data_IF_121408603217
#
_entry.id   IF_121408603217
#
_cell.length_a   1.000
_cell.length_b   1.000
_cell.length_c   1.000
_cell.angle_alpha   90.00
_cell.angle_beta   90.00
_cell.angle_gamma   90.00
#
_symmetry.space_group_name_H-M   'P 1'
#
loop_
_entity.id
_entity.type
_entity.pdbx_description
1 polymer ?
#
# COMPACT_ATOMS: atom_id res chain seq x y z
N UNK A 1 11.88 -6.91 11.64
CA UNK A 1 11.11 -5.83 11.74
C UNK A 1 10.51 -6.09 13.59
N UNK A 2 10.40 -4.79 14.32
CA UNK A 2 9.65 -5.25 15.86
C UNK A 2 8.50 -5.90 15.72
N UNK A 3 8.45 -6.14 17.39
CA UNK A 3 6.71 -7.50 17.17
C UNK A 3 5.47 -6.58 17.06
N UNK A 4 5.96 -5.43 17.30
CA UNK A 4 4.63 -4.51 17.76
C UNK A 4 4.16 -3.88 16.30
N UNK A 5 4.82 -4.23 14.95
CA UNK A 5 4.55 -4.07 13.30
C UNK A 5 4.13 -5.13 13.18
N UNK A 6 4.78 -6.28 13.13
CA UNK A 6 4.19 -7.88 13.28
C UNK A 6 2.90 -8.00 13.47
N UNK A 7 2.45 -7.88 14.88
CA UNK A 7 1.03 -7.89 15.50
C UNK A 7 0.55 -7.14 14.61
N UNK A 8 0.88 -5.48 14.14
CA UNK A 8 -0.35 -5.00 13.59
C UNK A 8 -0.76 -5.76 12.42
N UNK A 9 0.15 -6.06 11.07
CA UNK A 9 -0.68 -6.48 10.25
C UNK A 9 -0.78 -7.95 10.06
N UNK A 10 -0.27 -8.80 11.36
CA UNK A 10 -1.32 -10.21 11.47
C UNK A 10 -2.37 -9.85 11.75
N UNK A 11 -2.73 -9.23 12.62
CA UNK A 11 -4.21 -8.64 13.38
C UNK A 11 -5.24 -8.63 12.00
N UNK A 12 -4.62 -7.11 11.15
CA UNK A 12 -4.66 -6.83 10.26
C UNK A 12 -5.63 -7.86 9.10
N UNK A 13 -4.43 -8.38 8.45
CA UNK A 13 -5.04 -10.13 7.59
C UNK A 13 -5.74 -10.79 8.63
N UNK A 14 -6.22 -11.35 9.42
CA UNK A 14 -6.96 -11.66 9.72
C UNK A 14 -8.34 -11.06 10.39
N UNK A 15 -8.29 -10.45 10.23
CA UNK A 15 -9.50 -9.17 10.37
C UNK A 15 -9.95 -8.97 9.21
N UNK A 16 -9.51 -9.14 8.23
CA UNK A 16 -10.06 -8.68 6.70
C UNK A 16 -10.89 -9.91 6.20
N UNK A 17 -10.58 -10.94 7.37
CA UNK A 17 -11.37 -12.18 6.62
C UNK A 17 -12.86 -12.45 8.00
N UNK A 18 -12.05 -12.56 8.79
CA UNK A 18 -13.51 -12.80 10.24
C UNK A 18 -13.98 -11.76 10.70
N UNK A 19 -13.75 -10.38 10.68
CA UNK A 19 -14.23 -9.30 11.29
C UNK A 19 -14.22 -8.05 10.59
N UNK A 20 -14.67 -7.73 9.37
CA UNK A 20 -13.99 -6.46 8.52
C UNK A 20 -15.30 -5.53 8.70
N UNK A 21 -16.87 -5.89 9.07
CA UNK A 21 -17.32 -4.78 10.27
C UNK A 21 -16.95 -4.16 11.40
N UNK A 22 -16.00 -5.12 12.15
CA UNK A 22 -15.96 -4.72 13.50
C UNK A 22 -15.00 -3.41 13.07
N UNK A 23 -15.34 -2.40 14.10
CA UNK A 23 -14.03 -0.98 13.94
C UNK A 23 -12.77 -1.58 14.97
N UNK A 24 -11.88 -0.71 14.20
CA UNK A 24 -10.52 -0.85 15.06
C UNK A 24 -10.39 -0.05 16.59
N UNK A 25 -11.00 -1.10 17.65
CA UNK A 25 -10.11 -0.56 19.02
C UNK A 25 -10.04 -1.68 20.34
N UNK A 26 -9.66 -1.44 20.90
CA UNK A 26 -8.80 -2.09 21.94
C UNK A 26 -9.09 -3.19 22.34
N UNK A 27 -10.93 -3.87 22.61
CA UNK A 27 -11.17 -4.93 22.36
C UNK A 27 -11.23 -6.00 21.06
N UNK A 28 -11.73 -5.04 20.31
CA UNK A 28 -11.51 -6.06 19.01
C UNK A 28 -9.66 -6.94 18.66
N UNK A 29 -9.02 -5.69 18.81
CA UNK A 29 -7.66 -5.91 18.90
C UNK A 29 -7.08 -7.13 19.32
N UNK A 30 -7.34 -7.03 20.83
CA UNK A 30 -7.22 -7.73 21.86
C UNK A 30 -7.80 -9.39 22.29
N UNK A 31 -8.97 -9.47 20.51
CA UNK A 31 -9.14 -10.81 20.54
C UNK A 31 -7.85 -11.73 19.57
N UNK A 32 -7.08 -11.18 19.93
CA UNK A 32 -6.05 -11.62 18.94
C UNK A 32 -4.51 -11.59 19.50
N UNK A 33 -3.60 -13.21 19.73
CA UNK A 33 -2.27 -13.46 20.41
C UNK A 33 -1.40 -13.44 19.34
N UNK A 34 -0.42 -12.67 19.58
CA UNK A 34 1.01 -12.40 18.30
C UNK A 34 1.91 -12.51 18.91
N UNK A 35 2.71 -13.94 19.06
CA UNK A 35 3.97 -14.32 19.67
C UNK A 35 5.19 -14.56 18.94
N UNK A 36 6.40 -14.52 19.09
CA UNK A 36 7.59 -14.16 17.81
C UNK A 36 8.25 -14.87 19.23
N UNK A 37 9.48 -15.80 18.63
CA UNK A 37 10.62 -16.19 19.31
C UNK A 37 11.47 -14.58 19.90
N UNK A 38 12.14 -14.87 20.95
CA UNK A 38 12.51 -13.46 21.59
C UNK A 38 13.94 -13.39 20.83
N UNK A 39 14.46 -13.96 20.04
CA UNK A 39 16.21 -14.49 19.33
C UNK A 39 15.91 -15.05 18.01
N UNK A 40 16.49 -14.38 16.82
CA UNK A 40 16.53 -15.19 15.68
C UNK A 40 15.30 -15.27 14.72
N UNK A 41 14.78 -13.98 15.33
CA UNK A 41 13.42 -13.85 14.73
C UNK A 41 13.13 -12.58 13.82
N UNK A 42 13.23 -12.57 12.42
CA UNK A 42 12.81 -11.44 11.63
C UNK A 42 11.56 -10.56 12.02
N UNK A 43 10.86 -11.49 12.27
CA UNK A 43 9.35 -10.79 12.87
C UNK A 43 9.70 -10.27 14.15
N UNK A 44 10.48 -10.55 14.72
CA UNK A 44 10.85 -9.80 16.41
C UNK A 44 12.02 -9.47 16.64
N UNK A 45 12.91 -8.42 16.23
CA UNK A 45 14.23 -7.78 15.94
C UNK A 45 14.31 -7.08 16.69
N UNK A 46 15.03 -8.05 17.85
CA UNK A 46 15.51 -6.78 19.19
C UNK A 46 16.43 -5.56 19.00
N UNK A 47 16.10 -4.59 19.64
CA UNK A 47 16.84 -3.44 19.35
C UNK A 47 18.38 -3.75 20.13
N UNK A 48 19.50 -3.15 19.42
CA UNK A 48 19.37 -2.11 18.32
C UNK A 48 19.40 -3.02 17.11
N UNK A 49 18.69 -3.94 16.57
CA UNK A 49 19.19 -4.20 14.95
C UNK A 49 18.11 -3.65 14.34
N UNK A 50 18.86 -3.25 12.95
CA UNK A 50 18.13 -2.41 11.75
C UNK A 50 16.65 -2.75 11.48
N UNK A 51 16.29 -1.77 11.47
CA UNK A 51 14.77 -1.98 11.06
C UNK A 51 14.18 -1.78 10.21
N UNK A 52 15.29 -0.85 9.29
CA UNK A 52 14.50 -0.29 7.52
C UNK A 52 14.10 -1.38 6.70
N UNK A 53 13.15 -0.05 6.12
CA UNK A 53 12.33 -1.04 4.77
C UNK A 53 11.86 -2.58 5.61
N UNK A 54 11.55 -2.19 7.56
CA UNK A 54 10.09 -2.75 7.62
C UNK A 54 8.85 -3.32 7.19
N UNK A 55 8.56 -2.24 6.70
CA UNK A 55 7.22 -2.40 5.12
C UNK A 55 6.99 -3.53 4.94
N UNK A 56 8.27 -3.80 4.13
CA UNK A 56 8.09 -5.26 3.21
C UNK A 56 7.72 -6.12 3.67
N UNK A 57 8.18 -6.51 4.70
CA UNK A 57 7.95 -8.17 5.66
C UNK A 57 6.42 -7.70 6.42
N UNK A 58 6.29 -6.54 6.25
CA UNK A 58 4.87 -6.15 7.26
C UNK A 58 3.73 -6.08 6.62
N UNK A 59 3.83 -5.65 5.07
CA UNK A 59 2.80 -6.15 4.18
C UNK A 59 3.12 -7.55 3.48
N UNK A 60 3.71 -8.11 3.65
CA UNK A 60 3.33 -9.48 3.75
C UNK A 60 2.97 -10.79 4.84
N UNK A 61 2.46 -10.12 5.75
CA UNK A 61 2.18 -10.74 7.10
C UNK A 61 0.87 -11.14 6.65
N UNK A 62 -0.27 -10.16 5.84
CA UNK A 62 -1.23 -10.88 5.86
C UNK A 62 -1.96 -11.92 4.98
N UNK A 63 -1.01 -11.88 3.26
CA UNK A 63 -0.57 -12.70 3.19
C UNK A 63 -0.38 -14.21 3.47
N UNK A 64 0.55 -14.15 4.50
CA UNK A 64 1.57 -15.08 5.26
C UNK A 64 0.20 -15.76 6.36
N UNK A 65 -0.59 -15.10 6.52
CA UNK A 65 -1.94 -15.44 7.08
C UNK A 65 -2.83 -15.94 6.51
N UNK A 66 -2.91 -15.62 5.21
CA UNK A 66 -4.07 -16.32 4.69
C UNK A 66 -3.56 -17.55 4.08
N UNK A 67 -2.00 -17.72 3.60
CA UNK A 67 -1.85 -19.16 3.04
C UNK A 67 -2.03 -20.38 4.77
N UNK A 68 -1.52 -19.72 5.66
CA UNK A 68 -2.31 -20.52 7.01
C UNK A 68 -3.54 -20.64 6.69
N UNK A 69 -4.35 -20.10 6.66
CA UNK A 69 -5.77 -19.97 6.95
C UNK A 69 -6.65 -21.16 5.79
N UNK A 70 -5.97 -20.44 4.66
CA UNK A 70 -6.44 -21.37 3.39
C UNK A 70 -6.61 -22.77 3.62
N UNK A 71 -5.57 -23.54 4.45
CA UNK A 71 -5.47 -25.08 4.70
C UNK A 71 -6.74 -25.27 5.46
N UNK A 72 -7.29 -24.87 6.19
CA UNK A 72 -8.26 -24.60 7.20
C UNK A 72 -9.71 -24.22 6.18
N UNK A 73 -9.89 -22.97 5.94
CA UNK A 73 -11.09 -22.26 5.18
C UNK A 73 -10.82 -22.21 3.86
N UNK A 74 -10.55 -23.43 3.04
CA UNK A 74 -10.10 -22.69 1.53
C UNK A 74 -10.81 -21.82 0.56
N UNK A 75 -12.44 -22.20 0.87
CA UNK A 75 -13.41 -21.59 -0.13
C UNK A 75 -13.61 -20.14 0.32
N UNK A 76 -13.29 -19.19 1.84
CA UNK A 76 -12.90 -18.23 1.98
C UNK A 76 -11.98 -17.55 1.94
N UNK A 77 -10.83 -17.97 1.57
CA UNK A 77 -9.89 -17.05 1.88
C UNK A 77 -9.15 -16.83 0.23
N UNK A 78 -8.93 -15.44 0.39
CA UNK A 78 -8.21 -14.89 -1.29
C UNK A 78 -6.87 -15.89 -1.42
N UNK A 79 -6.07 -15.91 -2.38
CA UNK A 79 -4.82 -16.34 -3.05
C UNK A 79 -3.77 -15.13 -2.82
N UNK A 80 -2.69 -15.66 -2.77
CA UNK A 80 -1.61 -14.71 -2.49
C UNK A 80 -1.57 -13.80 -3.37
N UNK A 81 -1.74 -12.58 -3.08
CA UNK A 81 -1.23 -11.51 -4.10
C UNK A 81 0.36 -10.84 -4.61
N UNK A 82 0.58 -9.80 -4.77
CA UNK A 82 2.19 -9.27 -4.59
C UNK A 82 2.43 -8.61 -3.26
N UNK A 83 1.60 -8.65 -2.28
CA UNK A 83 1.24 -8.26 -0.95
C UNK A 83 1.85 -6.52 -0.46
N UNK A 84 2.80 -6.69 -1.23
CA UNK A 84 3.93 -5.41 -1.06
C UNK A 84 4.12 -4.56 -2.10
N UNK A 85 4.01 -3.05 -1.21
CA UNK A 85 4.52 -1.91 -2.21
C UNK A 85 6.32 -1.91 -2.18
N UNK A 86 6.54 -2.34 -3.55
CA UNK A 86 8.03 -2.91 -3.78
C UNK A 86 8.50 -1.42 -4.15
N UNK A 87 9.58 -0.48 -3.38
CA UNK A 87 10.16 0.51 -3.21
C UNK A 87 11.25 0.46 -3.82
N UNK A 88 11.82 0.92 -5.09
CA UNK A 88 13.16 1.56 -5.40
C UNK A 88 13.58 2.46 -4.83
N UNK A 89 14.13 2.73 -4.06
CA UNK A 89 14.67 3.90 -3.28
C UNK A 89 16.21 4.45 -3.78
N UNK A 90 15.84 5.71 -4.91
CA UNK A 90 17.32 6.63 -5.33
C UNK A 90 17.87 7.82 -5.05
N UNK A 91 18.61 7.89 -4.78
CA UNK A 91 19.44 8.80 -4.19
C UNK A 91 20.57 9.12 -4.09
N UNK A 92 21.11 10.14 -4.88
CA UNK A 92 22.42 11.05 -4.49
C UNK A 92 22.82 12.16 -4.47
N UNK A 93 24.19 12.77 -4.35
CA UNK A 93 25.02 13.65 -3.22
C UNK A 93 24.42 12.86 -1.66
N UNK A 94 24.79 13.66 -0.94
CA UNK A 94 24.97 13.16 0.29
C UNK A 94 26.59 13.15 0.52
N UNK A 95 26.38 12.13 1.80
CA UNK A 95 27.44 11.32 2.13
C UNK A 95 28.16 10.10 1.16
N UNK A 96 27.01 9.76 0.22
CA UNK A 96 27.07 8.37 -0.95
C UNK A 96 28.27 9.19 -1.47
N UNK A 97 28.37 10.32 -2.26
CA UNK A 97 29.27 10.66 -3.28
C UNK A 97 29.70 11.53 -2.21
N UNK A 98 31.71 11.55 -2.49
CA UNK A 98 32.74 12.04 -1.97
C UNK A 98 33.04 13.14 -2.73
N UNK A 99 31.89 13.66 -3.29
CA UNK A 99 31.64 14.77 -4.30
C UNK A 99 30.86 16.08 -3.86
N UNK A 100 31.53 17.23 -3.34
CA UNK A 100 30.17 18.47 -2.81
C UNK A 100 29.75 19.51 -4.04
N UNK A 101 30.19 18.70 -5.32
CA UNK A 101 28.97 19.55 -6.32
C UNK A 101 28.06 18.40 -6.51
N UNK A 102 28.16 17.29 -5.87
CA UNK A 102 27.05 16.91 -6.48
C UNK A 102 25.56 16.71 -6.15
N UNK A 103 24.89 16.91 -7.51
CA UNK A 103 23.48 17.24 -7.34
C UNK A 103 22.77 16.36 -6.16
N UNK A 104 22.16 17.21 -4.88
CA UNK A 104 21.21 16.08 -3.80
C UNK A 104 19.73 15.47 -4.25
N UNK A 105 19.96 14.59 -4.28
CA UNK A 105 18.21 14.04 -4.31
C UNK A 105 18.23 12.92 -3.46
N UNK A 106 16.79 12.45 -3.67
CA UNK A 106 15.93 11.22 -2.68
C UNK A 106 14.38 11.74 -3.14
N UNK A 107 14.80 10.29 -3.92
CA UNK A 107 13.36 9.63 -4.78
C UNK A 107 12.84 8.40 -4.36
N UNK A 108 12.22 8.29 -4.10
CA UNK A 108 11.34 6.53 -3.53
C UNK A 108 10.30 6.14 -4.57
N UNK A 109 10.21 5.69 -5.56
CA UNK A 109 9.67 4.89 -6.45
C UNK A 109 8.96 3.65 -6.30
N UNK A 110 7.56 4.25 -5.93
CA UNK A 110 6.67 2.09 -5.41
C UNK A 110 6.05 1.89 -6.66
N UNK A 111 6.16 0.77 -6.65
CA UNK A 111 5.63 -0.59 -7.29
C UNK A 111 4.57 -1.46 -7.09
N UNK A 112 3.05 -0.99 -6.95
CA UNK A 112 1.97 -1.85 -6.84
C UNK A 112 1.82 -3.11 -7.46
N UNK A 113 1.58 -4.19 -7.12
CA UNK A 113 1.28 -5.43 -7.68
C UNK A 113 -0.25 -5.91 -7.32
N UNK A 114 -1.08 -6.51 -8.11
CA UNK A 114 -2.23 -6.67 -7.97
C UNK A 114 -2.39 -7.93 -6.54
N UNK A 115 -3.58 -7.61 -6.06
CA UNK A 115 -4.11 -8.74 -5.38
C UNK A 115 -4.65 -9.73 -5.54
N UNK A 116 -4.26 -11.05 -4.68
CA UNK A 116 -4.59 -12.74 -4.83
C UNK A 116 -6.00 -12.57 -5.69
N UNK A 117 -6.64 -13.32 -6.03
CA UNK A 117 -7.73 -14.40 -6.57
C UNK A 117 -8.63 -14.17 -5.20
N UNK A 118 -9.70 -13.71 -5.44
CA UNK A 118 -10.93 -14.11 -4.12
C UNK A 118 -11.50 -14.95 -4.42
N UNK A 119 -12.31 -15.66 -3.39
CA UNK A 119 -13.20 -16.61 -3.48
C UNK A 119 -14.08 -16.27 -4.22
N UNK A 120 -14.35 -16.85 -5.62
CA UNK A 120 -15.11 -16.95 -6.94
C UNK A 120 -15.02 -15.54 -7.92
N UNK A 121 -13.83 -15.24 -7.59
CA UNK A 121 -13.41 -13.94 -8.43
C UNK A 121 -12.24 -13.14 -8.27
N UNK A 122 -11.90 -12.80 -9.65
CA UNK A 122 -10.48 -12.76 -9.96
C UNK A 122 -9.82 -10.99 -9.39
N UNK A 123 -8.18 -11.20 -8.77
CA UNK A 123 -7.97 -10.45 -7.96
C UNK A 123 -8.44 -9.05 -8.61
N UNK A 124 -7.84 -8.14 -7.92
CA UNK A 124 -7.24 -6.49 -8.00
C UNK A 124 -5.97 -6.20 -8.58
N UNK A 125 -6.22 -5.74 -9.64
CA UNK A 125 -5.24 -5.13 -10.77
C UNK A 125 -4.21 -4.14 -9.89
N UNK A 126 -3.22 -3.90 -9.93
CA UNK A 126 -2.51 -2.61 -9.65
C UNK A 126 -3.53 -2.01 -8.31
N UNK A 127 -3.54 -3.02 -7.22
CA UNK A 127 -4.21 -2.97 -5.81
C UNK A 127 -3.00 -3.21 -4.93
N UNK A 128 -2.41 -1.95 -3.94
CA UNK A 128 -1.14 -1.92 -3.04
C UNK A 128 -1.62 -2.56 -1.97
N UNK A 129 -2.46 -3.77 -1.87
CA UNK A 129 -2.85 -4.33 -0.70
C UNK A 129 -1.66 -4.74 -0.19
N UNK A 130 -1.21 -4.61 1.45
CA UNK A 130 -2.02 -4.42 2.33
C UNK A 130 -2.22 -2.71 2.88
N UNK A 131 -1.33 -2.33 2.05
CA UNK A 131 -1.40 -0.41 2.08
C UNK A 131 -2.66 -0.13 1.51
N UNK A 132 -2.53 1.34 2.25
CA UNK A 132 -4.06 2.28 2.10
C UNK A 132 -4.04 3.13 0.95
N UNK A 133 -3.14 2.69 -0.55
CA UNK A 133 -2.65 3.34 -1.53
C UNK A 133 -3.47 3.08 -2.68
N UNK A 134 -4.38 3.98 -3.26
CA UNK A 134 -5.08 4.24 -4.11
C UNK A 134 -4.52 2.79 -5.17
N UNK A 135 -5.54 2.57 -6.09
CA UNK A 135 -5.44 1.50 -7.27
C UNK A 135 -4.56 2.45 -8.66
N UNK A 136 -4.35 2.29 -9.33
CA UNK A 136 -4.17 2.69 -10.89
C UNK A 136 -4.63 4.28 -10.38
N UNK A 137 -3.60 5.31 -10.48
CA UNK A 137 -4.47 7.00 -9.96
C UNK A 137 -5.70 7.01 -11.07
N UNK A 138 -5.25 6.69 -12.60
CA UNK A 138 -7.03 6.91 -13.28
C UNK A 138 -7.88 6.38 -12.96
N UNK A 139 -7.76 5.21 -12.27
CA UNK A 139 -9.23 4.79 -11.32
C UNK A 139 -9.64 5.54 -9.83
N UNK A 140 -9.48 6.54 -9.88
CA UNK A 140 -9.49 7.86 -9.11
C UNK A 140 -10.74 8.20 -9.67
N UNK A 141 -11.94 8.57 -8.65
CA UNK A 141 -12.94 9.56 -8.98
C UNK A 141 -12.68 10.52 -9.26
N UNK A 142 -13.09 11.19 -10.94
CA UNK A 142 -12.32 12.48 -10.93
C UNK A 142 -12.78 13.95 -10.77
N UNK A 143 -13.98 13.96 -9.84
CA UNK A 143 -14.59 15.16 -9.35
C UNK A 143 -13.92 14.77 -7.95
N UNK A 144 -13.57 13.70 -7.49
CA UNK A 144 -11.90 14.00 -6.05
C UNK A 144 -10.74 14.43 -6.56
N UNK A 145 -10.50 14.22 -7.57
CA UNK A 145 -9.21 14.73 -8.37
C UNK A 145 -9.38 16.57 -8.08
N UNK A 146 -10.99 16.63 -8.69
CA UNK A 146 -10.38 17.87 -8.48
C UNK A 146 -10.61 18.64 -8.00
N UNK A 147 -11.18 18.09 -6.66
CA UNK A 147 -11.50 18.42 -5.25
C UNK A 147 -10.10 18.71 -4.33
N UNK A 148 -9.31 18.21 -4.78
CA UNK A 148 -7.91 17.70 -4.23
C UNK A 148 -6.82 19.49 -5.15
N UNK A 149 -7.14 19.08 -6.35
CA UNK A 149 -6.88 20.41 -7.10
C UNK A 149 -7.08 21.72 -6.67
N UNK A 150 -8.61 21.88 -6.07
CA UNK A 150 -9.02 22.80 -5.88
C UNK A 150 -8.59 23.15 -4.02
N UNK A 151 -8.22 21.70 -3.49
CA UNK A 151 -7.81 21.98 -2.29
C UNK A 151 -6.14 22.14 -1.91
N UNK A 152 -5.80 22.36 -3.46
CA UNK A 152 -3.82 22.94 -3.23
C UNK A 152 -3.14 21.40 -2.91
N UNK A 153 -4.20 20.12 -3.11
CA UNK A 153 -3.42 18.83 -2.41
C UNK A 153 -2.47 18.63 -4.36
N UNK A 154 -3.38 18.53 -4.87
CA UNK A 154 -2.67 18.33 -6.35
C UNK A 154 -2.62 19.19 -7.17
N UNK A 155 -1.51 19.53 -8.22
CA UNK A 155 -1.57 20.46 -9.43
C UNK A 155 -2.40 20.39 -10.41
N UNK A 156 -2.97 21.27 -11.04
CA UNK A 156 -3.62 20.65 -12.42
C UNK A 156 -2.97 20.01 -13.31
N UNK A 157 -1.74 20.24 -13.52
CA UNK A 157 -0.66 19.17 -14.28
C UNK A 157 -0.59 18.28 -13.38
N UNK A 158 0.31 17.73 -12.34
CA UNK A 158 -0.53 16.69 -11.58
C UNK A 158 -1.42 15.46 -12.54
N UNK A 159 -2.83 16.42 -12.21
CA UNK A 159 -3.95 15.55 -12.60
C UNK A 159 -4.15 15.25 -13.91
N UNK A 160 -3.74 15.70 -15.01
CA UNK A 160 -3.66 15.26 -16.40
C UNK A 160 -2.65 14.22 -16.05
N UNK A 161 -1.61 14.48 -15.70
CA UNK A 161 -0.50 13.72 -15.84
C UNK A 161 -0.42 12.15 -15.36
N UNK A 162 -0.75 12.75 -14.08
CA UNK A 162 -0.80 11.34 -13.22
C UNK A 162 -1.88 10.58 -13.29
N UNK A 163 -3.10 11.32 -13.04
CA UNK A 163 -4.77 10.72 -12.89
C UNK A 163 -5.54 10.50 -14.24
N UNK A 164 -4.91 11.05 -15.43
CA UNK A 164 -5.63 11.75 -16.52
C UNK A 164 -7.07 11.88 -16.43
N UNK A 165 -6.84 13.22 -15.56
CA UNK A 165 -7.73 14.14 -15.51
C UNK A 165 -7.30 15.51 -15.98
N UNK A 166 -8.24 16.00 -17.01
CA UNK A 166 -8.10 17.56 -16.90
C UNK A 166 -9.30 18.18 -16.58
N UNK A 167 -9.19 19.87 -16.03
CA UNK A 167 -10.23 20.92 -15.53
C UNK A 167 -10.00 21.76 -16.70
N UNK A 168 -11.20 22.18 -16.66
CA UNK A 168 -11.71 23.68 -17.39
C UNK A 168 -10.85 24.66 -17.13
N UNK A 169 -10.88 25.83 -17.50
CA UNK A 169 -10.47 26.82 -16.63
C UNK A 169 -11.32 27.49 -15.76
N UNK A 170 -12.57 26.97 -15.11
CA UNK A 170 -13.47 27.19 -13.76
C UNK A 170 -12.71 26.25 -13.34
N UNK A 171 -11.83 25.26 -13.45
CA UNK A 171 -11.56 24.25 -12.41
C UNK A 171 -12.79 23.29 -11.97
N UNK A 172 -13.59 22.87 -13.40
CA UNK A 172 -14.63 22.27 -13.38
C UNK A 172 -13.63 21.14 -13.95
N UNK A 173 -14.47 19.48 -13.69
CA UNK A 173 -13.69 18.45 -14.89
C UNK A 173 -14.12 18.36 -16.21
N UNK A 174 -13.53 18.47 -16.93
CA UNK A 174 -13.62 18.29 -18.46
C UNK A 174 -14.03 16.87 -18.47
N UNK A 175 -15.17 16.21 -18.36
CA UNK A 175 -15.91 15.08 -18.95
C UNK A 175 -15.20 14.63 -20.41
N UNK A 176 -15.38 14.88 -21.14
CA UNK A 176 -15.02 14.61 -22.66
C UNK A 176 -13.70 14.71 -22.71
N UNK A 177 -12.59 15.28 -21.92
CA UNK A 177 -11.32 15.32 -22.61
C UNK A 177 -10.85 14.10 -21.45
N UNK A 178 -11.40 13.72 -19.99
CA UNK A 178 -10.44 12.94 -19.28
C UNK A 178 -11.42 11.89 -19.95
N UNK A 179 -12.37 11.66 -20.63
CA UNK A 179 -12.57 9.69 -20.90
C UNK A 179 -11.86 9.81 -22.10
N UNK A 180 -11.52 10.75 -22.87
CA UNK A 180 -10.55 10.55 -23.83
C UNK A 180 -9.35 9.90 -23.69
N UNK A 181 -8.81 10.77 -22.97
CA UNK A 181 -7.39 10.23 -22.00
C UNK A 181 -7.34 8.92 -21.05
N UNK A 182 -8.29 8.37 -21.21
CA UNK A 182 -8.69 7.37 -20.05
C UNK A 182 -8.55 6.06 -21.02
N UNK A 183 -9.17 6.39 -21.89
CA UNK A 183 -9.56 5.30 -23.01
C UNK A 183 -8.46 4.77 -23.80
N UNK A 184 -7.09 5.60 -23.61
CA UNK A 184 -5.99 5.01 -24.66
C UNK A 184 -5.31 3.82 -24.04
#
# INVERSE_FOLDING_TARGET
MPLNYSTAYSVFGLRCIFAPEVPNYAGSLGCFEVTAPDEGCILNAPRPAPVAQRHVLGQIMPDLMYGCLHQAIPDRIPAEGSSNMYDLPLSGGFEMNNDQNATKYAVEVTHNGGTGARPGKDGLSVAAFPSSGLRNPVDRPQELVADDVRLGIVSAEAAELEYDVTLTASGEVDTAKTAQLRSQ
#
